data_IF_871252704539
#
_entry.id   IF_871252704539
#
_cell.length_a   1.000
_cell.length_b   1.000
_cell.length_c   1.000
_cell.angle_alpha   90.00
_cell.angle_beta   90.00
_cell.angle_gamma   90.00
#
_symmetry.space_group_name_H-M   'P 1'
#
loop_
_entity.id
_entity.type
_entity.pdbx_description
1 polymer ?
#
# COMPACT_ATOMS: atom_id res chain seq x y z
N UNK A 1 70.20 -28.60 1.72
CA UNK A 1 69.12 -29.50 1.97
C UNK A 1 67.61 -28.69 2.44
N UNK A 2 66.48 -28.55 1.77
CA UNK A 2 65.89 -27.20 1.27
C UNK A 2 64.81 -27.37 2.15
N UNK A 3 63.92 -25.69 2.28
CA UNK A 3 62.55 -25.99 1.82
C UNK A 3 61.95 -25.05 3.13
N UNK A 4 61.06 -24.48 2.45
CA UNK A 4 60.22 -23.62 1.32
C UNK A 4 59.46 -22.35 1.52
N UNK A 5 59.48 -21.52 0.92
CA UNK A 5 58.19 -20.57 0.71
C UNK A 5 56.62 -20.77 1.23
N UNK A 6 56.27 -20.24 1.86
CA UNK A 6 54.82 -19.99 1.61
C UNK A 6 54.03 -18.96 2.28
N UNK A 7 53.33 -17.87 1.48
CA UNK A 7 52.48 -17.02 2.56
C UNK A 7 51.53 -17.86 2.70
N UNK A 8 50.80 -17.28 3.69
CA UNK A 8 49.93 -17.41 4.11
C UNK A 8 48.71 -16.82 4.19
N UNK A 9 47.42 -16.44 3.65
CA UNK A 9 46.92 -15.18 3.43
C UNK A 9 45.83 -15.68 4.41
N UNK A 10 45.24 -15.18 5.40
CA UNK A 10 44.42 -15.06 6.39
C UNK A 10 42.84 -15.33 5.85
N UNK A 11 42.75 -15.83 5.28
CA UNK A 11 40.99 -15.96 4.85
C UNK A 11 40.23 -16.14 5.84
N UNK A 12 39.30 -15.45 5.67
CA UNK A 12 38.05 -15.73 6.43
C UNK A 12 37.62 -16.14 7.79
N UNK A 13 37.13 -14.72 8.89
CA UNK A 13 36.21 -14.96 9.58
C UNK A 13 34.82 -13.79 9.51
N UNK A 14 34.29 -13.69 8.02
CA UNK A 14 32.99 -13.08 8.14
C UNK A 14 31.92 -13.60 9.46
N UNK A 15 31.61 -13.42 10.26
CA UNK A 15 30.36 -14.21 11.18
C UNK A 15 29.59 -13.88 10.33
N UNK A 16 29.16 -14.74 10.05
CA UNK A 16 27.64 -14.78 8.89
C UNK A 16 26.75 -14.75 10.10
N UNK A 17 26.38 -13.14 10.53
CA UNK A 17 25.36 -12.44 11.09
C UNK A 17 23.91 -13.11 10.50
N UNK A 18 23.43 -13.95 11.46
CA UNK A 18 22.18 -14.21 11.31
C UNK A 18 21.04 -13.55 10.46
N UNK A 19 20.92 -13.81 9.29
CA UNK A 19 19.75 -13.49 8.51
C UNK A 19 18.74 -14.69 8.75
N UNK A 20 17.82 -14.59 9.92
CA UNK A 20 16.45 -15.50 9.59
C UNK A 20 15.41 -15.81 8.28
N UNK A 21 16.98 -16.28 7.64
CA UNK A 21 16.49 -16.95 6.37
C UNK A 21 15.27 -17.92 6.20
N UNK A 22 14.32 -18.30 6.68
CA UNK A 22 13.67 -19.56 6.45
C UNK A 22 13.81 -20.45 5.13
N UNK A 23 14.44 -21.58 5.32
CA UNK A 23 14.60 -22.42 4.40
C UNK A 23 13.65 -22.79 3.80
N UNK A 24 13.91 -23.62 2.42
CA UNK A 24 12.71 -23.60 1.52
C UNK A 24 12.49 -24.71 1.78
N UNK A 25 12.92 -25.82 2.97
CA UNK A 25 12.18 -26.65 3.40
C UNK A 25 11.27 -26.37 4.60
N UNK A 26 11.44 -25.29 5.13
CA UNK A 26 10.57 -25.01 6.24
C UNK A 26 9.82 -23.88 5.62
N UNK A 27 9.72 -23.35 4.47
CA UNK A 27 8.50 -22.65 3.49
C UNK A 27 7.54 -23.62 3.14
N UNK A 28 8.54 -25.00 2.63
CA UNK A 28 7.51 -25.89 1.73
C UNK A 28 6.71 -26.77 3.29
N UNK A 29 7.17 -26.78 4.58
CA UNK A 29 6.48 -27.80 5.56
C UNK A 29 5.36 -26.16 6.03
N UNK A 30 6.15 -25.03 6.27
CA UNK A 30 4.85 -24.03 6.50
C UNK A 30 3.58 -24.02 5.21
N UNK A 31 4.24 -23.47 4.00
CA UNK A 31 2.56 -24.17 3.51
C UNK A 31 1.74 -25.26 3.52
N UNK A 32 2.48 -26.32 3.74
CA UNK A 32 1.88 -27.91 4.21
C UNK A 32 0.90 -27.84 5.25
N UNK A 33 0.87 -26.80 6.24
CA UNK A 33 0.75 -27.04 7.63
C UNK A 33 -0.82 -26.73 7.58
N UNK A 34 -1.49 -27.69 8.38
CA UNK A 34 -2.91 -27.85 8.65
C UNK A 34 -3.56 -26.83 8.43
N UNK A 35 -3.01 -25.05 9.31
CA UNK A 35 -3.04 -23.58 9.32
C UNK A 35 -3.36 -22.95 8.44
N UNK A 36 -2.39 -23.61 7.55
CA UNK A 36 -2.52 -22.73 6.06
C UNK A 36 -3.21 -23.23 5.33
N UNK A 37 -3.47 -24.59 4.84
CA UNK A 37 -4.73 -25.20 4.30
C UNK A 37 -5.58 -24.52 4.86
N UNK A 38 -6.23 -24.63 6.24
CA UNK A 38 -7.53 -24.16 6.71
C UNK A 38 -7.33 -22.14 6.38
N UNK A 39 -6.35 -21.78 6.35
CA UNK A 39 -6.50 -20.43 5.82
C UNK A 39 -6.86 -20.48 4.20
N UNK A 40 -5.99 -21.22 3.15
CA UNK A 40 -6.93 -21.00 2.30
C UNK A 40 -7.96 -21.76 1.92
N UNK A 41 -9.00 -22.42 2.76
CA UNK A 41 -10.02 -22.95 2.88
C UNK A 41 -10.88 -21.96 2.47
N UNK A 42 -10.49 -21.43 3.93
CA UNK A 42 -11.41 -20.26 4.06
C UNK A 42 -11.34 -19.13 2.96
N UNK A 43 -10.29 -18.72 2.30
CA UNK A 43 -9.82 -17.83 1.50
C UNK A 43 -11.06 -18.65 0.07
N UNK A 44 -10.75 -19.99 -0.10
CA UNK A 44 -11.99 -20.34 -0.89
C UNK A 44 -13.34 -20.58 -0.96
N UNK A 45 -13.72 -20.48 0.75
CA UNK A 45 -15.20 -20.30 1.39
C UNK A 45 -15.73 -19.06 0.71
N UNK A 46 -15.11 -18.11 0.67
CA UNK A 46 -15.09 -16.84 0.21
C UNK A 46 -15.64 -16.34 -1.17
N UNK A 47 -15.55 -17.42 -1.88
CA UNK A 47 -16.51 -17.55 -4.01
C UNK A 47 -17.83 -17.65 -2.99
N UNK A 48 -18.37 -16.33 -4.00
CA UNK A 48 -19.95 -15.92 -4.04
C UNK A 48 -20.90 -17.59 -4.51
N UNK A 49 -20.95 -18.03 -3.39
CA UNK A 49 -21.67 -19.46 -3.31
C UNK A 49 -23.01 -18.84 -4.10
N UNK A 50 -23.73 -19.24 -5.24
CA UNK A 50 -24.76 -19.08 -5.88
C UNK A 50 -25.39 -19.45 -4.98
N UNK A 51 -26.24 -18.33 -3.97
CA UNK A 51 -26.95 -18.71 -3.23
C UNK A 51 -28.59 -18.53 -3.47
N UNK A 52 -29.43 -19.34 -3.70
CA UNK A 52 -30.71 -19.56 -4.30
C UNK A 52 -31.32 -17.96 -3.41
N UNK A 53 -31.91 -16.69 -4.30
CA UNK A 53 -32.25 -16.04 -3.29
C UNK A 53 -33.63 -16.13 -2.52
N UNK A 54 -33.43 -15.88 -1.57
CA UNK A 54 -35.17 -16.76 -0.95
C UNK A 54 -35.06 -15.07 -0.62
N UNK A 55 -35.86 -15.05 -0.90
CA UNK A 55 -37.38 -13.93 -1.30
C UNK A 55 -37.71 -13.70 0.53
N UNK A 56 -38.09 -12.50 1.23
CA UNK A 56 -38.79 -12.29 2.11
C UNK A 56 -37.83 -12.55 3.71
N UNK A 57 -38.53 -11.39 4.69
CA UNK A 57 -37.82 -11.34 5.59
C UNK A 57 -36.72 -12.00 6.54
N UNK A 58 -36.81 -13.20 6.02
CA UNK A 58 -36.18 -14.64 7.00
C UNK A 58 -34.37 -14.83 6.37
N UNK A 59 -34.05 -13.95 4.87
CA UNK A 59 -32.71 -13.45 4.33
C UNK A 59 -31.62 -12.97 5.15
N UNK A 60 -32.70 -12.27 5.99
CA UNK A 60 -31.47 -11.03 6.79
C UNK A 60 -31.24 -11.34 7.90
N UNK A 61 -29.76 -11.78 8.81
CA UNK A 61 -30.01 -12.22 10.15
C UNK A 61 -30.23 -11.22 10.42
N UNK A 62 -30.61 -11.53 11.95
CA UNK A 62 -31.60 -10.75 12.85
C UNK A 62 -30.57 -9.55 13.89
N UNK A 63 -29.62 -9.83 13.57
CA UNK A 63 -28.01 -9.06 13.87
C UNK A 63 -28.18 -8.02 13.09
N UNK A 64 -28.55 -7.56 12.37
CA UNK A 64 -28.41 -6.69 11.11
C UNK A 64 -29.93 -5.32 11.81
N UNK A 65 -30.84 -6.21 12.44
CA UNK A 65 -31.74 -5.69 12.63
C UNK A 65 -32.00 -4.20 13.70
N UNK A 66 -31.55 -3.11 13.30
CA UNK A 66 -31.48 -1.76 13.98
C UNK A 66 -32.84 -1.28 14.77
N UNK A 67 -33.44 -1.15 15.88
CA UNK A 67 -34.84 -0.58 16.34
C UNK A 67 -34.80 1.12 16.33
N UNK A 68 -35.41 1.30 14.72
CA UNK A 68 -35.55 2.44 14.84
C UNK A 68 -36.53 3.27 15.41
N UNK A 69 -36.27 4.40 16.27
CA UNK A 69 -37.12 4.86 17.28
C UNK A 69 -38.24 5.85 16.19
N UNK A 70 -39.68 5.58 16.51
CA UNK A 70 -40.60 6.19 16.04
C UNK A 70 -40.97 7.23 15.31
N UNK A 71 -39.92 8.45 16.51
CA UNK A 71 -40.04 9.48 15.85
C UNK A 71 -38.67 9.61 14.55
N UNK A 72 -37.93 8.74 14.38
CA UNK A 72 -37.08 8.91 13.31
C UNK A 72 -37.92 8.34 11.94
N UNK A 73 -38.47 9.37 10.87
CA UNK A 73 -38.54 8.74 9.63
C UNK A 73 -37.77 8.09 8.83
N UNK A 74 -38.64 6.41 8.50
CA UNK A 74 -37.73 5.52 7.94
C UNK A 74 -37.41 5.70 6.48
N UNK A 75 -35.73 6.15 6.64
CA UNK A 75 -35.02 6.71 5.32
C UNK A 75 -35.02 5.75 4.01
N UNK A 76 -35.11 6.39 2.86
CA UNK A 76 -35.35 5.79 2.23
C UNK A 76 -33.59 5.00 1.73
N UNK A 77 -33.16 4.00 1.45
CA UNK A 77 -32.40 3.62 0.73
C UNK A 77 -31.32 3.96 -0.19
N UNK A 78 -32.08 4.70 -1.20
CA UNK A 78 -31.17 5.79 -1.86
C UNK A 78 -30.60 6.79 -1.34
N UNK A 79 -31.24 7.34 -0.21
CA UNK A 79 -30.81 8.58 0.44
C UNK A 79 -29.67 7.81 1.35
N UNK A 80 -30.17 7.10 1.86
CA UNK A 80 -28.58 6.57 2.57
C UNK A 80 -27.73 5.99 1.60
N UNK A 81 -27.78 6.11 0.65
CA UNK A 81 -26.39 5.41 -0.42
C UNK A 81 -25.83 6.81 -0.52
N UNK A 82 -26.73 7.80 -0.82
CA UNK A 82 -25.82 9.23 -0.86
C UNK A 82 -25.46 9.90 0.12
N UNK A 83 -25.71 9.45 0.94
CA UNK A 83 -25.20 9.94 2.01
C UNK A 83 -24.04 9.46 2.55
N UNK A 84 -23.55 8.27 2.55
CA UNK A 84 -22.56 7.40 2.39
C UNK A 84 -21.39 7.54 1.35
N UNK A 85 -21.33 7.72 0.77
CA UNK A 85 -20.64 8.75 -1.18
C UNK A 85 -20.60 9.62 -0.33
N UNK A 86 -21.30 10.97 0.07
CA UNK A 86 -21.09 11.82 0.49
C UNK A 86 -20.06 11.58 1.38
N UNK A 87 -20.06 11.02 2.52
CA UNK A 87 -18.94 10.73 3.43
C UNK A 87 -18.00 10.21 3.08
N UNK A 88 -17.90 8.89 2.00
CA UNK A 88 -16.22 8.60 1.53
C UNK A 88 -15.93 9.36 0.41
N UNK A 89 -16.70 10.44 -0.18
CA UNK A 89 -16.11 11.25 -1.11
C UNK A 89 -15.05 12.56 -0.05
N UNK A 90 -15.94 13.26 0.91
CA UNK A 90 -15.09 14.09 2.06
C UNK A 90 -13.92 13.09 2.92
N UNK A 91 -13.68 11.92 2.60
CA UNK A 91 -12.83 11.14 3.63
C UNK A 91 -11.50 11.21 2.51
N UNK A 92 -11.96 11.28 1.39
CA UNK A 92 -11.08 10.91 -0.31
C UNK A 92 -10.23 12.15 0.38
N UNK A 93 -11.14 13.86 -0.24
CA UNK A 93 -10.65 14.33 0.18
C UNK A 93 -9.85 15.32 0.76
N UNK A 94 -10.19 14.39 2.23
CA UNK A 94 -9.03 14.31 3.74
C UNK A 94 -7.84 13.83 3.24
N UNK A 95 -8.22 12.92 2.63
CA UNK A 95 -6.70 12.35 2.56
C UNK A 95 -5.78 12.33 1.49
N UNK A 96 -6.65 13.06 0.46
CA UNK A 96 -5.56 14.07 -0.57
C UNK A 96 -4.99 15.00 -0.14
N UNK A 97 -5.70 15.65 0.76
CA UNK A 97 -5.55 17.04 1.22
C UNK A 97 -3.85 16.78 2.10
N UNK A 98 -4.13 15.35 3.13
CA UNK A 98 -2.57 15.02 3.27
C UNK A 98 -1.59 14.30 3.07
N UNK A 99 -2.01 14.02 1.65
CA UNK A 99 -0.94 13.61 0.75
C UNK A 99 -0.08 14.20 -0.18
N UNK A 100 -1.11 15.12 -0.97
CA UNK A 100 -0.70 16.13 -1.94
C UNK A 100 0.54 17.16 -1.40
N UNK A 101 1.05 17.46 -0.16
CA UNK A 101 2.22 18.16 0.43
C UNK A 101 3.39 16.57 -0.01
N UNK A 102 3.50 15.96 0.03
CA UNK A 102 3.89 14.48 0.29
C UNK A 102 5.08 13.85 -0.53
N UNK A 103 6.41 14.43 -0.61
CA UNK A 103 7.34 13.50 -1.78
C UNK A 103 7.11 12.26 -2.23
N UNK A 104 6.44 11.33 -1.05
CA UNK A 104 6.41 10.15 -1.27
C UNK A 104 5.40 9.93 -2.58
N UNK A 105 4.01 10.61 -2.41
CA UNK A 105 3.74 10.34 -3.91
C UNK A 105 4.38 10.45 -5.13
N UNK A 106 5.06 11.39 -5.36
CA UNK A 106 5.85 11.59 -6.58
C UNK A 106 6.86 10.57 -6.72
N UNK A 107 7.66 10.04 -5.39
CA UNK A 107 8.87 9.20 -5.92
C UNK A 107 7.57 7.68 -6.38
N UNK A 108 6.64 7.70 -5.40
CA UNK A 108 5.72 6.76 -6.00
C UNK A 108 5.36 6.36 -7.92
N UNK A 109 4.87 7.85 -7.66
CA UNK A 109 4.72 8.35 -9.38
C UNK A 109 5.56 7.62 -10.22
N UNK A 110 6.89 7.88 -9.93
CA UNK A 110 8.02 7.67 -10.48
C UNK A 110 8.80 6.63 -10.64
N UNK A 111 8.61 5.73 -9.43
CA UNK A 111 8.66 4.11 -9.30
C UNK A 111 7.55 3.22 -10.52
N UNK A 112 6.13 3.94 -10.69
CA UNK A 112 5.39 3.34 -11.73
C UNK A 112 5.75 3.82 -13.25
N UNK A 113 6.24 4.66 -13.39
CA UNK A 113 7.10 4.87 -15.21
C UNK A 113 8.42 4.46 -14.99
N UNK A 114 9.33 4.30 -14.27
CA UNK A 114 10.16 3.17 -14.09
C UNK A 114 9.78 1.90 -14.45
N UNK A 115 8.94 0.90 -13.74
CA UNK A 115 8.34 0.08 -13.99
C UNK A 115 6.89 -0.08 -15.81
N UNK A 116 7.27 0.89 -16.08
CA UNK A 116 5.95 1.10 -17.46
C UNK A 116 4.86 0.56 -17.11
N UNK A 117 3.92 0.65 -15.74
CA UNK A 117 2.93 0.17 -15.63
C UNK A 117 1.90 1.43 -16.18
N UNK A 118 0.98 0.30 -17.42
CA UNK A 118 0.05 1.17 -17.76
C UNK A 118 -1.03 1.82 -17.95
N UNK A 119 -1.15 1.60 -16.23
CA UNK A 119 -2.64 1.85 -15.40
C UNK A 119 -1.83 2.48 -14.11
N UNK A 120 -2.25 4.29 -13.72
CA UNK A 120 -1.91 4.48 -12.26
C UNK A 120 -2.84 4.34 -11.42
N UNK A 121 -2.38 3.77 -10.49
CA UNK A 121 -3.30 3.98 -9.49
C UNK A 121 -4.65 5.11 -9.13
N UNK A 122 -5.73 4.81 -9.14
CA UNK A 122 -6.48 6.12 -8.58
C UNK A 122 -5.82 7.52 -7.63
N UNK A 123 -5.39 6.25 -6.62
CA UNK A 123 -4.52 7.54 -5.46
C UNK A 123 -3.80 8.39 -6.32
N UNK A 124 -3.00 8.43 -7.29
CA UNK A 124 -1.97 8.92 -8.04
C UNK A 124 -2.98 10.00 -8.76
N UNK A 125 -3.85 9.41 -9.47
CA UNK A 125 -4.59 10.70 -10.51
C UNK A 125 -5.41 11.54 -9.29
N UNK A 126 -5.74 11.01 -8.52
CA UNK A 126 -6.44 11.97 -7.57
C UNK A 126 -5.99 13.07 -7.14
N UNK A 127 -4.78 12.58 -6.34
CA UNK A 127 -3.73 13.00 -5.69
C UNK A 127 -3.28 14.18 -6.34
N UNK A 128 -2.92 14.01 -7.69
CA UNK A 128 -2.48 15.03 -8.51
C UNK A 128 -3.25 16.10 -8.64
N UNK A 129 -4.91 15.55 -8.98
CA UNK A 129 -5.80 16.42 -9.04
C UNK A 129 -6.23 17.78 -8.45
N UNK A 130 -6.05 16.73 -7.09
CA UNK A 130 -6.55 17.31 -5.53
C UNK A 130 -5.06 18.90 -6.21
N UNK A 131 -4.27 18.22 -5.73
CA UNK A 131 -3.10 19.63 -6.22
C UNK A 131 -3.52 20.18 -6.80
N UNK A 132 -3.69 20.13 -8.07
CA UNK A 132 -4.07 21.32 -9.33
C UNK A 132 -4.88 22.25 -8.59
N UNK A 133 -6.03 21.90 -8.08
CA UNK A 133 -6.92 22.35 -7.89
C UNK A 133 -6.79 23.47 -6.31
N UNK A 134 -6.16 22.82 -5.61
CA UNK A 134 -6.00 23.51 -4.23
C UNK A 134 -4.52 23.64 -3.33
N UNK A 135 -3.10 23.18 -4.51
CA UNK A 135 -2.19 23.71 -4.51
C UNK A 135 -1.59 24.41 -5.50
N UNK A 136 -2.06 25.63 -6.25
CA UNK A 136 -0.78 25.96 -7.01
C UNK A 136 0.34 26.44 -6.98
N UNK A 137 1.22 25.34 -7.92
CA UNK A 137 2.82 24.99 -7.75
C UNK A 137 3.27 26.47 -7.28
N UNK A 138 4.19 26.27 -5.75
CA UNK A 138 4.62 27.53 -5.40
C UNK A 138 5.91 27.85 -6.45
N UNK A 139 5.63 28.86 -7.06
CA UNK A 139 7.13 29.35 -8.03
C UNK A 139 7.74 29.94 -6.80
N UNK A 140 8.75 28.87 -6.71
CA UNK A 140 9.97 29.06 -6.16
C UNK A 140 10.26 27.14 -5.88
N UNK A 141 10.98 26.67 -6.61
CA UNK A 141 12.03 25.89 -5.72
C UNK A 141 13.17 26.33 -4.63
N UNK A 142 13.03 24.94 -3.59
CA UNK A 142 14.00 25.81 -2.74
C UNK A 142 15.37 26.00 -3.57
N UNK A 143 15.67 27.39 -2.77
CA UNK A 143 16.95 28.27 -3.10
C UNK A 143 18.68 26.96 -3.60
N UNK A 144 18.61 26.55 -4.95
CA UNK A 144 20.29 26.66 -5.13
C UNK A 144 20.88 25.83 -4.06
N UNK A 145 20.96 24.67 -4.07
CA UNK A 145 21.87 23.88 -3.46
C UNK A 145 23.41 23.82 -3.87
N UNK A 146 24.15 25.01 -3.47
CA UNK A 146 25.08 25.33 -4.42
C UNK A 146 26.24 24.43 -5.32
N UNK A 147 26.56 25.02 -6.19
CA UNK A 147 27.97 24.16 -5.94
C UNK A 147 29.08 26.03 -6.76
N UNK A 148 29.67 26.20 -5.69
CA UNK A 148 30.73 27.61 -5.79
C UNK A 148 31.59 26.84 -6.39
N UNK A 149 31.91 26.70 -7.89
CA UNK A 149 33.23 26.51 -8.85
C UNK A 149 33.94 27.53 -8.63
N UNK A 150 34.67 27.80 -6.92
CA UNK A 150 36.34 28.99 -7.10
C UNK A 150 36.94 27.60 -8.36
N UNK A 151 37.16 28.49 -9.76
CA UNK A 151 38.15 28.59 -10.58
C UNK A 151 39.37 28.90 -9.71
N UNK A 152 40.29 27.22 -9.49
CA UNK A 152 41.69 27.70 -9.18
C UNK A 152 42.36 27.87 -10.43
N UNK A 153 42.66 29.07 -10.51
CA UNK A 153 43.46 29.39 -12.23
C UNK A 153 45.27 29.02 -11.69
N UNK A 154 45.55 27.57 -12.23
CA UNK A 154 46.85 27.70 -12.14
C UNK A 154 47.88 28.43 -12.78
N UNK A 155 49.11 28.77 -12.14
CA UNK A 155 49.80 29.42 -12.15
C UNK A 155 50.53 29.10 -13.97
#
# INVERSE_FOLDING_TARGET
VPVELREGVQDTMIPESEQPHATLAELRMAASSAKSREMARALIDDEPRTQKYRYGAWYLPKNLWHRTLITEELLDPKVLKAEREDVTRQREEQINARLAPLHGVNAFRDYLQDKNVRRLPKLITDVEQYRRIHLPETINPPTEFQTKRTGFSST
#
